data_IF_353264953943
#
_entry.id   IF_353264953943
#
_cell.length_a   1.000
_cell.length_b   1.000
_cell.length_c   1.000
_cell.angle_alpha   90.00
_cell.angle_beta   90.00
_cell.angle_gamma   90.00
#
_symmetry.space_group_name_H-M   'P 1'
#
loop_
_entity.id
_entity.type
_entity.pdbx_description
1 polymer ?
#
# COMPACT_ATOMS: atom_id res chain seq x y z
N UNK A 1 -14.07 -20.90 -0.57
CA UNK A 1 -13.57 -19.88 -1.79
C UNK A 1 -13.59 -20.53 -2.61
N UNK A 2 -13.34 -20.37 -4.18
CA UNK A 2 -13.79 -20.30 -5.58
C UNK A 2 -12.28 -20.22 -6.10
N UNK A 3 -11.81 -21.32 -6.83
CA UNK A 3 -10.32 -21.59 -7.56
C UNK A 3 -10.33 -19.55 -7.96
N UNK A 4 -11.68 -19.40 -8.63
CA UNK A 4 -12.05 -17.87 -9.98
C UNK A 4 -11.45 -16.85 -8.53
N UNK A 5 -11.70 -17.27 -7.05
CA UNK A 5 -11.84 -15.90 -6.32
C UNK A 5 -10.68 -15.81 -5.75
N UNK A 6 -9.99 -17.12 -5.15
CA UNK A 6 -8.32 -16.75 -4.87
C UNK A 6 -7.57 -16.50 -5.68
N UNK A 7 -7.91 -16.99 -6.91
CA UNK A 7 -7.04 -15.98 -8.01
C UNK A 7 -7.20 -14.44 -8.42
N UNK A 8 -8.12 -14.03 -7.90
CA UNK A 8 -8.40 -12.65 -8.33
C UNK A 8 -7.69 -12.31 -6.73
N UNK A 9 -7.78 -12.76 -5.82
CA UNK A 9 -7.24 -12.15 -4.40
C UNK A 9 -6.14 -12.06 -4.71
N UNK A 10 -5.43 -13.58 -5.09
CA UNK A 10 -3.72 -13.22 -5.21
C UNK A 10 -3.14 -12.44 -6.31
N UNK A 11 -4.34 -12.29 -7.14
CA UNK A 11 -3.96 -11.16 -8.79
C UNK A 11 -3.80 -9.47 -7.63
N UNK A 12 -4.89 -9.12 -6.68
CA UNK A 12 -5.30 -7.71 -6.06
C UNK A 12 -4.14 -7.55 -5.54
N UNK A 13 -4.07 -8.89 -4.37
CA UNK A 13 -2.16 -8.41 -3.71
C UNK A 13 -1.02 -8.26 -4.18
N UNK A 14 -1.33 -9.25 -5.16
CA UNK A 14 0.20 -8.84 -6.16
C UNK A 14 0.53 -7.52 -7.14
N UNK A 15 -0.28 -6.98 -7.04
CA UNK A 15 -0.79 -5.17 -7.46
C UNK A 15 -0.28 -4.43 -6.74
N UNK A 16 -1.14 -4.50 -5.80
CA UNK A 16 -0.63 -4.16 -4.18
C UNK A 16 0.99 -3.66 -3.86
N UNK A 17 1.32 -5.27 -3.92
CA UNK A 17 2.81 -4.95 -3.67
C UNK A 17 3.61 -3.83 -4.70
N UNK A 18 3.32 -4.45 -5.81
CA UNK A 18 4.19 -3.70 -7.04
C UNK A 18 3.73 -2.01 -7.06
N UNK A 19 2.64 -1.94 -6.60
CA UNK A 19 2.44 -0.91 -6.16
C UNK A 19 2.95 0.36 -4.98
N UNK A 20 2.84 -0.53 -3.57
CA UNK A 20 3.54 -0.45 -2.61
C UNK A 20 4.97 -0.40 -2.96
N UNK A 21 5.62 -1.07 -4.08
CA UNK A 21 7.00 -0.59 -3.58
C UNK A 21 7.76 0.61 -4.81
N UNK A 22 6.50 0.77 -5.43
CA UNK A 22 6.73 1.84 -6.43
C UNK A 22 5.97 3.28 -5.96
N UNK A 23 5.00 3.40 -4.93
CA UNK A 23 4.80 4.75 -3.91
C UNK A 23 5.87 4.69 -2.90
N UNK A 24 6.26 3.95 -2.28
CA UNK A 24 7.35 3.65 -1.36
C UNK A 24 8.86 4.42 -1.88
N UNK A 25 8.96 4.09 -2.72
CA UNK A 25 10.73 4.07 -3.66
C UNK A 25 10.57 5.40 -3.85
N UNK A 26 9.32 5.61 -5.12
CA UNK A 26 9.32 6.78 -6.13
C UNK A 26 9.31 7.86 -4.80
N UNK A 27 8.39 7.70 -3.77
CA UNK A 27 8.39 8.85 -2.53
C UNK A 27 9.75 8.69 -1.82
N UNK A 28 10.30 8.02 -1.44
CA UNK A 28 11.60 7.86 -0.71
C UNK A 28 12.62 8.43 -1.83
N UNK A 29 12.60 7.92 -2.99
CA UNK A 29 13.65 8.77 -4.02
C UNK A 29 13.97 10.51 -3.96
N UNK A 30 11.96 10.73 -4.23
CA UNK A 30 12.38 12.21 -3.71
C UNK A 30 12.33 13.02 -2.38
N UNK A 31 12.52 11.93 -1.21
CA UNK A 31 12.80 12.50 -0.40
C UNK A 31 13.98 12.65 0.04
N UNK A 32 14.80 11.44 -0.15
CA UNK A 32 16.50 11.73 -0.85
C UNK A 32 17.11 13.01 -1.41
N UNK A 33 16.32 13.15 -2.38
CA UNK A 33 16.53 14.66 -3.12
C UNK A 33 16.19 15.93 -2.19
N UNK A 34 15.12 15.98 -1.48
CA UNK A 34 14.90 16.74 -0.76
C UNK A 34 15.67 17.24 0.52
N UNK A 35 15.62 16.42 1.48
CA UNK A 35 16.27 15.87 2.49
C UNK A 35 17.51 15.52 2.87
N UNK A 36 18.00 15.26 2.00
CA UNK A 36 19.47 14.18 2.05
C UNK A 36 20.67 14.89 0.79
N UNK A 37 20.37 15.83 0.08
CA UNK A 37 21.10 16.31 -0.43
C UNK A 37 21.33 15.32 -1.94
N UNK A 38 20.74 14.20 -2.14
CA UNK A 38 20.63 13.35 -3.18
C UNK A 38 20.65 13.66 -4.41
N UNK A 39 21.07 13.42 -5.92
CA UNK A 39 21.36 13.85 -7.07
C UNK A 39 19.95 14.09 -7.75
N UNK A 40 19.68 15.42 -8.40
CA UNK A 40 18.28 15.46 -9.07
C UNK A 40 17.45 13.81 -9.77
N UNK A 41 18.94 13.20 -10.59
CA UNK A 41 18.51 12.26 -11.43
C UNK A 41 16.97 11.16 -10.31
N UNK A 42 17.84 11.28 -9.28
CA UNK A 42 17.13 9.85 -8.19
C UNK A 42 15.90 10.69 -8.18
N UNK A 43 15.49 12.10 -7.84
CA UNK A 43 14.07 12.15 -8.08
C UNK A 43 13.61 12.04 -9.09
N UNK A 44 14.03 12.46 -10.31
CA UNK A 44 13.57 11.93 -11.68
C UNK A 44 13.26 10.59 -11.96
N UNK A 45 13.82 9.40 -11.38
CA UNK A 45 13.67 8.14 -11.25
C UNK A 45 12.24 8.21 -10.23
N UNK A 46 12.08 8.64 -9.13
CA UNK A 46 11.48 8.77 -8.31
C UNK A 46 10.11 8.83 -8.58
N UNK A 47 10.35 10.06 -9.46
CA UNK A 47 8.75 11.13 -10.07
C UNK A 47 8.39 9.78 -11.06
N UNK A 48 9.20 8.89 -12.01
CA UNK A 48 8.48 7.88 -12.87
C UNK A 48 8.25 6.32 -12.39
N UNK A 49 8.96 6.17 -11.11
CA UNK A 49 8.42 5.38 -10.34
C UNK A 49 6.89 5.59 -9.65
N UNK A 50 6.67 6.92 -9.09
CA UNK A 50 4.91 7.34 -8.96
C UNK A 50 4.21 7.22 -10.00
N UNK A 51 4.71 7.57 -11.26
CA UNK A 51 3.93 7.40 -12.15
C UNK A 51 3.62 5.56 -13.07
N UNK A 52 4.62 4.83 -12.63
CA UNK A 52 4.43 3.26 -12.48
C UNK A 52 2.94 3.07 -11.53
N UNK A 53 3.26 3.57 -10.31
CA UNK A 53 2.16 3.41 -9.36
C UNK A 53 0.76 3.36 -9.62
N UNK A 54 0.85 4.49 -10.12
CA UNK A 54 -0.37 4.92 -10.36
C UNK A 54 -1.36 4.43 -11.76
N UNK A 55 0.15 4.14 -12.43
CA UNK A 55 -0.76 3.46 -13.48
C UNK A 55 -0.46 1.68 -13.40
N UNK A 56 0.13 1.00 -12.24
CA UNK A 56 -0.58 -0.68 -11.91
C UNK A 56 -1.18 -0.41 -11.17
N UNK A 57 -2.17 0.56 -10.50
CA UNK A 57 -3.14 0.05 -9.70
C UNK A 57 -5.12 0.32 -10.67
N UNK A 58 -4.53 0.89 -11.91
CA UNK A 58 -5.28 1.13 -12.83
C UNK A 58 -5.63 -0.69 -13.19
N UNK A 59 -4.37 -1.98 -13.03
CA UNK A 59 -4.95 -3.08 -13.56
C UNK A 59 -5.60 -3.64 -12.22
N UNK A 60 -6.29 -3.00 -11.40
CA UNK A 60 -6.42 -3.46 -10.33
C UNK A 60 -7.90 -4.16 -11.07
N UNK A 61 -8.78 -4.92 -10.55
CA UNK A 61 -10.22 -6.24 -10.68
C UNK A 61 -11.42 -4.80 -10.51
N UNK A 62 -10.80 -4.05 -9.05
CA UNK A 62 -12.21 -3.56 -8.69
C UNK A 62 -12.45 -2.38 -8.98
N UNK A 63 -13.50 -1.85 -9.51
CA UNK A 63 -13.61 -0.53 -10.05
C UNK A 63 -14.14 0.75 -9.32
N UNK A 64 -14.17 0.36 -7.89
CA UNK A 64 -14.92 1.29 -6.76
C UNK A 64 -13.25 2.37 -6.80
N UNK A 65 -12.89 3.32 -6.76
CA UNK A 65 -11.49 3.79 -6.89
C UNK A 65 -11.85 3.82 -5.15
N UNK A 66 -12.19 4.52 -4.12
CA UNK A 66 -12.59 5.03 -2.80
C UNK A 66 -12.24 3.58 -2.21
N UNK A 67 -12.68 2.64 -2.66
CA UNK A 67 -12.99 1.07 -2.12
C UNK A 67 -11.46 0.33 -1.88
N UNK A 68 -11.42 0.81 -3.54
CA UNK A 68 -9.48 0.41 -3.68
C UNK A 68 -9.07 0.72 -3.27
N UNK A 69 -9.13 2.22 -2.08
CA UNK A 69 -7.56 2.51 -1.70
C UNK A 69 -7.64 2.12 -0.39
N UNK A 70 -9.13 2.49 0.15
CA UNK A 70 -9.59 1.66 1.18
C UNK A 70 -8.48 0.64 1.88
N UNK A 71 -8.81 -0.10 0.69
CA UNK A 71 -8.52 -1.66 0.89
C UNK A 71 -6.76 -1.58 0.87
N UNK A 72 -5.70 -0.28 0.03
CA UNK A 72 -4.83 0.16 -0.13
C UNK A 72 -4.01 0.24 1.08
N UNK A 73 -4.96 1.22 1.90
CA UNK A 73 -4.47 1.79 3.01
C UNK A 73 -3.66 0.23 4.17
N UNK A 74 -4.48 -0.82 4.49
CA UNK A 74 -3.48 -1.73 5.49
C UNK A 74 -2.93 -2.03 4.61
N UNK A 75 -2.76 -2.33 3.43
CA UNK A 75 -1.33 -3.22 2.59
C UNK A 75 -0.17 -2.29 2.90
N UNK A 76 -0.47 -0.52 2.39
CA UNK A 76 0.60 0.20 2.34
C UNK A 76 0.90 0.81 4.12
N UNK A 77 0.33 0.78 5.02
CA UNK A 77 0.57 0.81 6.21
C UNK A 77 1.53 -0.16 6.89
N UNK A 78 1.36 -1.84 6.42
CA UNK A 78 2.11 -2.73 6.75
C UNK A 78 3.43 -2.58 5.74
N UNK A 79 3.37 -2.15 5.13
CA UNK A 79 4.55 -2.36 3.91
C UNK A 79 5.42 -0.94 4.47
N UNK A 80 4.80 -0.03 4.90
CA UNK A 80 5.49 1.40 5.07
C UNK A 80 6.56 0.52 6.77
N UNK A 81 6.20 0.09 7.21
CA UNK A 81 6.53 -0.37 8.49
C UNK A 81 7.45 -1.15 8.39
N UNK A 82 7.32 -2.02 7.29
CA UNK A 82 9.01 -2.84 7.03
C UNK A 82 9.94 -2.27 6.07
N UNK A 83 9.71 -1.17 5.77
CA UNK A 83 10.30 -0.30 4.66
C UNK A 83 11.20 0.11 5.94
N UNK A 84 10.34 1.07 6.84
CA UNK A 84 11.25 1.39 7.78
C UNK A 84 11.87 0.92 8.76
N UNK A 85 11.45 -0.97 8.76
CA UNK A 85 12.73 -1.55 9.10
C UNK A 85 13.74 -1.95 8.36
N UNK A 86 13.75 -2.53 7.03
CA UNK A 86 14.38 -2.89 6.04
C UNK A 86 15.71 -1.61 5.42
N UNK A 87 15.02 -0.54 5.44
CA UNK A 87 15.60 0.58 4.55
C UNK A 87 15.89 1.60 5.59
N UNK A 88 15.79 1.90 6.67
CA UNK A 88 16.24 3.07 7.91
C UNK A 88 16.13 2.46 8.96
N UNK A 89 16.22 1.10 8.99
CA UNK A 89 16.83 0.35 10.09
C UNK A 89 16.02 0.53 11.52
N UNK A 90 14.69 1.20 11.32
CA UNK A 90 13.84 1.12 12.47
C UNK A 90 12.55 -0.09 12.67
N UNK A 91 13.41 -1.13 13.85
CA UNK A 91 12.46 -2.00 13.53
C UNK A 91 10.55 -1.41 14.45
N UNK A 92 10.02 -2.14 13.99
CA UNK A 92 8.40 -1.75 14.38
C UNK A 92 8.70 -2.40 16.05
N UNK A 93 7.95 -1.24 16.80
CA UNK A 93 7.79 -1.77 18.11
C UNK A 93 5.98 -2.16 18.51
N UNK A 94 6.30 -3.17 19.54
CA UNK A 94 4.70 -3.23 20.12
C UNK A 94 3.38 -2.07 19.39
N UNK A 95 3.97 -0.97 19.75
CA UNK A 95 2.93 0.22 19.59
C UNK A 95 2.35 0.09 18.04
N UNK A 96 3.26 -0.04 16.96
CA UNK A 96 3.45 -0.09 15.73
C UNK A 96 2.09 -1.34 15.21
N UNK A 97 2.76 -2.24 15.83
CA UNK A 97 1.92 -3.60 15.67
C UNK A 97 0.54 -3.54 15.75
N UNK A 98 -0.05 -2.67 16.91
CA UNK A 98 -0.92 -2.72 17.35
C UNK A 98 -1.49 -2.03 16.90
N UNK A 99 -1.17 -0.67 16.48
CA UNK A 99 -1.76 0.40 15.38
C UNK A 99 -2.01 -0.57 13.98
N UNK A 100 -1.12 -0.98 13.45
CA UNK A 100 -1.65 -1.86 12.09
C UNK A 100 -2.56 -2.48 12.35
N UNK A 101 -2.37 -3.58 13.38
CA UNK A 101 -4.02 -4.25 13.81
C UNK A 101 -5.23 -3.59 13.61
N UNK A 102 -5.45 -1.99 14.26
CA UNK A 102 -6.34 -1.45 14.56
C UNK A 102 -6.44 -0.98 12.80
N UNK A 103 -5.71 -0.85 12.22
CA UNK A 103 -6.02 0.15 11.17
C UNK A 103 -6.88 -1.05 10.20
N UNK A 104 -6.01 -2.17 10.34
CA UNK A 104 -6.91 -3.27 9.05
C UNK A 104 -8.22 -3.83 9.97
N UNK A 105 -7.97 -3.79 10.90
CA UNK A 105 -9.82 -3.92 11.71
C UNK A 105 -10.90 -2.75 10.98
N UNK A 106 -10.18 -1.64 10.59
CA UNK A 106 -10.99 -0.63 10.12
C UNK A 106 -11.44 -0.89 8.45
N UNK A 107 -10.41 -1.44 7.91
CA UNK A 107 -10.06 -2.07 6.04
C UNK A 107 -10.93 -2.76 6.42
N UNK A 108 -11.16 -4.26 6.78
CA UNK A 108 -12.09 -5.09 7.28
C UNK A 108 -13.72 -4.52 6.90
N UNK A 109 -13.97 -3.35 8.22
CA UNK A 109 -15.01 -3.10 8.58
C UNK A 109 -15.34 -2.07 7.46
N UNK A 110 -14.75 -1.59 6.90
CA UNK A 110 -15.08 -0.34 5.69
C UNK A 110 -15.33 -1.46 4.05
N UNK A 111 -15.14 -2.53 4.19
CA UNK A 111 -14.81 -3.41 2.69
C UNK A 111 -16.13 -4.49 3.25
N UNK A 112 -16.27 -4.78 4.48
CA UNK A 112 -17.05 -6.01 4.71
C UNK A 112 -18.16 -6.07 5.96
N UNK A 113 -17.83 -4.68 6.66
CA UNK A 113 -19.34 -4.22 7.80
C UNK A 113 -20.09 -4.69 7.16
N UNK A 114 -21.02 -4.17 5.95
CA UNK A 114 -22.08 -4.48 5.53
C UNK A 114 -22.93 -5.72 5.32
N UNK A 115 -21.63 -6.73 5.23
CA UNK A 115 -22.25 -7.97 5.18
C UNK A 115 -22.41 -9.00 6.21
N UNK A 116 -21.38 -8.33 7.36
CA UNK A 116 -21.44 -8.55 8.65
C UNK A 116 -22.20 -7.73 9.15
N UNK A 117 -22.73 -6.86 9.51
CA UNK A 117 -24.10 -6.13 10.05
C UNK A 117 -24.73 -5.21 9.04
N UNK A 118 -25.66 -6.24 8.50
CA UNK A 118 -26.29 -5.39 7.54
C UNK A 118 -27.54 -4.56 8.01
N UNK A 119 -26.64 -3.04 8.58
CA UNK A 119 -27.60 -2.05 9.51
C UNK A 119 -27.89 -0.50 8.37
N UNK A 120 -27.88 -0.56 7.21
CA UNK A 120 -27.85 0.32 6.70
C UNK A 120 -28.13 -0.09 4.84
#
# INVERSE_FOLDING_TARGET
MSVEAAMTALKTFGIFVVALLGELGGTYAVWRWLRSDAPPLLALAGVAALFGYATVQTLQPEDRYGRLFAAYAGVFLIGALLWGWGVDGNKPDRFDWIGAGVVLLGVVIVLYGRRIFPLG
#
